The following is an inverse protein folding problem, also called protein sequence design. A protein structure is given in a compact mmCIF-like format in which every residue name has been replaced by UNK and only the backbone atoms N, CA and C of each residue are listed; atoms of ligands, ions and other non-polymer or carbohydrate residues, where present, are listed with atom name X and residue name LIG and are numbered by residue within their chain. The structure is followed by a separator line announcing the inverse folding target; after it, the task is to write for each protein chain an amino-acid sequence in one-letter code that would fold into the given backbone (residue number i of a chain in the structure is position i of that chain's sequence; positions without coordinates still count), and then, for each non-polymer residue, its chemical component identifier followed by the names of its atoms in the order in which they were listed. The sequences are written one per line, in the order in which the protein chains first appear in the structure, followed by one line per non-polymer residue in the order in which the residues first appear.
data_IF_975199649836
#
_entry.id   IF_975199649836
#
_cell.length_a   1.000
_cell.length_b   1.000
_cell.length_c   1.000
_cell.angle_alpha   90.00
_cell.angle_beta   90.00
_cell.angle_gamma   90.00
#
_symmetry.space_group_name_H-M   'P 1'
#
loop_
_entity.id
_entity.type
_entity.pdbx_description
1 polymer ?
#
# COMPACT_ATOMS: atom_id res chain seq x y z
N UNK A 1 1.32 -5.94 20.76
CA UNK A 1 1.23 -7.41 20.34
C UNK A 1 0.71 -8.61 20.85
N UNK A 2 1.60 -8.45 22.45
CA UNK A 2 0.78 -9.57 23.46
C UNK A 2 -0.29 -9.38 24.28
N UNK A 3 -1.09 -8.70 23.83
CA UNK A 3 -2.62 -8.44 24.03
C UNK A 3 -3.36 -9.44 23.24
N UNK A 4 -2.79 -9.98 21.97
CA UNK A 4 -3.60 -10.23 20.88
C UNK A 4 -2.73 -12.30 21.25
N UNK A 5 -1.79 -12.50 21.59
CA UNK A 5 -1.21 -13.48 21.76
C UNK A 5 -2.30 -14.64 22.37
N UNK A 6 -2.98 -14.06 23.77
CA UNK A 6 -4.03 -14.81 24.87
C UNK A 6 -5.23 -15.13 24.22
N UNK A 7 -6.17 -14.19 23.35
CA UNK A 7 -7.25 -14.34 22.72
C UNK A 7 -6.92 -15.60 21.57
N UNK A 8 -8.21 -16.58 22.31
CA UNK A 8 -8.14 -17.62 21.09
C UNK A 8 -9.05 -17.88 20.09
N UNK A 9 -9.25 -16.11 19.41
CA UNK A 9 -9.99 -15.92 18.67
C UNK A 9 -8.89 -15.44 17.22
N UNK A 10 -7.83 -15.26 17.77
CA UNK A 10 -6.45 -15.17 16.95
C UNK A 10 -5.43 -16.44 16.68
N UNK A 11 -5.05 -16.63 15.35
CA UNK A 11 -3.93 -17.34 15.81
C UNK A 11 -2.56 -16.60 14.74
N UNK A 12 -1.81 -15.94 15.50
CA UNK A 12 -0.51 -15.47 14.66
C UNK A 12 0.26 -15.77 14.52
N UNK A 13 0.51 -15.84 13.47
CA UNK A 13 2.07 -16.13 12.37
C UNK A 13 2.88 -15.17 11.76
N UNK A 14 4.02 -14.96 11.96
CA UNK A 14 4.63 -14.13 11.11
C UNK A 14 5.30 -14.66 10.01
N UNK A 15 4.45 -13.21 9.12
CA UNK A 15 4.80 -13.51 7.33
C UNK A 15 5.45 -12.97 6.70
N UNK A 16 6.59 -13.19 5.78
CA UNK A 16 7.29 -12.68 5.31
C UNK A 16 6.73 -13.21 3.62
N UNK A 17 6.16 -11.89 3.22
CA UNK A 17 5.61 -12.09 1.62
C UNK A 17 6.40 -12.19 0.62
N UNK A 18 7.81 -12.22 0.94
CA UNK A 18 9.25 -11.96 -0.14
C UNK A 18 9.79 -13.51 -0.31
N UNK A 19 9.52 -14.28 1.11
CA UNK A 19 9.97 -15.78 0.88
C UNK A 19 8.80 -16.65 0.79
N UNK A 20 8.84 -17.31 -0.30
CA UNK A 20 8.12 -18.58 -0.62
C UNK A 20 7.72 -19.61 0.22
N UNK A 21 9.02 -20.26 0.90
CA UNK A 21 9.41 -20.73 1.69
C UNK A 21 8.57 -20.29 3.18
N UNK A 22 8.60 -19.41 3.75
CA UNK A 22 7.86 -18.82 4.59
C UNK A 22 6.37 -18.40 4.46
N UNK A 23 5.67 -18.44 3.57
CA UNK A 23 4.23 -18.21 3.14
C UNK A 23 3.97 -19.90 3.29
N UNK A 24 4.69 -20.63 2.44
CA UNK A 24 4.07 -21.88 2.59
C UNK A 24 3.80 -22.69 3.69
N UNK A 25 5.24 -22.81 4.45
CA UNK A 25 4.88 -22.55 6.14
C UNK A 25 3.54 -22.05 6.43
N UNK A 26 3.46 -21.30 6.25
CA UNK A 26 2.47 -20.08 7.23
C UNK A 26 1.24 -21.29 6.72
N UNK A 27 0.99 -20.74 5.69
CA UNK A 27 -0.20 -21.71 4.80
C UNK A 27 -0.55 -23.15 5.48
N UNK A 28 0.81 -24.14 5.37
CA UNK A 28 0.60 -25.44 5.90
C UNK A 28 -0.17 -25.40 7.56
N UNK A 29 0.01 -24.69 8.25
CA UNK A 29 -0.08 -24.01 9.86
C UNK A 29 -1.72 -23.50 9.63
N UNK A 30 -2.21 -22.62 8.72
CA UNK A 30 -3.24 -22.37 8.76
C UNK A 30 -4.40 -23.29 8.48
N UNK A 31 -3.29 -24.48 7.27
CA UNK A 31 -4.64 -25.43 6.48
C UNK A 31 -4.82 -26.25 7.61
N UNK A 32 -3.61 -26.92 8.91
CA UNK A 32 -3.99 -27.59 9.25
C UNK A 32 -4.49 -27.55 10.80
N UNK A 33 -4.62 -25.87 11.25
CA UNK A 33 -5.34 -25.79 12.24
C UNK A 33 -6.99 -25.50 11.97
N UNK A 34 -7.38 -24.91 10.82
CA UNK A 34 -8.56 -24.69 10.44
C UNK A 34 -9.84 -24.98 9.14
N UNK A 35 -8.41 -25.91 8.43
CA UNK A 35 -8.80 -27.16 7.57
C UNK A 35 -9.51 -26.24 5.95
N UNK A 36 -9.72 -24.67 5.95
CA UNK A 36 -9.72 -24.20 5.04
C UNK A 36 -9.52 -22.50 5.34
N UNK A 37 -9.55 -21.89 4.27
CA UNK A 37 -9.43 -20.41 4.18
C UNK A 37 -11.22 -19.89 3.93
N UNK A 38 -11.45 -19.24 4.23
CA UNK A 38 -13.18 -18.39 3.55
C UNK A 38 -12.73 -17.39 3.38
N UNK A 39 -11.65 -16.36 3.97
CA UNK A 39 -11.35 -14.86 3.05
C UNK A 39 -10.39 -14.71 3.64
N UNK A 40 -9.77 -14.09 2.35
CA UNK A 40 -7.87 -13.76 2.35
C UNK A 40 -7.90 -12.41 2.06
N UNK A 41 -7.69 -11.42 3.06
CA UNK A 41 -7.48 -10.44 2.62
C UNK A 41 -5.98 -9.85 2.99
N UNK A 42 -5.57 -9.87 1.41
CA UNK A 42 -4.00 -9.18 1.18
C UNK A 42 -3.74 -7.54 1.21
N UNK A 43 -3.51 -7.37 2.25
CA UNK A 43 -3.14 -5.77 2.51
C UNK A 43 -1.62 -5.82 2.98
N UNK A 44 -0.86 -6.32 2.85
CA UNK A 44 0.87 -6.48 2.61
C UNK A 44 1.24 -5.34 1.54
N UNK A 45 1.79 -4.43 2.05
CA UNK A 45 2.52 -3.18 1.02
C UNK A 45 3.35 -2.46 1.58
N UNK A 46 4.65 -2.24 0.58
CA UNK A 46 5.69 -1.60 1.08
C UNK A 46 5.28 0.14 -0.25
N UNK A 47 5.83 1.53 0.87
CA UNK A 47 5.50 2.30 -0.43
C UNK A 47 6.96 2.35 -0.32
N UNK A 48 7.88 2.55 -1.05
CA UNK A 48 9.29 3.04 -1.61
C UNK A 48 9.02 4.21 -2.63
N UNK A 49 9.50 5.55 -1.86
CA UNK A 49 9.64 6.87 -2.80
C UNK A 49 10.78 6.44 -3.81
N UNK A 50 9.96 5.74 -5.26
CA UNK A 50 11.18 5.56 -6.05
C UNK A 50 11.78 7.15 -7.34
N UNK A 51 12.72 7.32 -6.79
CA UNK A 51 13.89 7.75 -8.09
C UNK A 51 13.20 8.12 -9.41
N UNK A 52 12.87 6.69 -9.82
CA UNK A 52 13.28 6.11 -11.14
C UNK A 52 12.81 7.09 -12.02
N UNK A 53 12.63 8.90 -12.27
CA UNK A 53 12.69 9.68 -13.32
C UNK A 53 14.05 10.23 -13.07
N UNK A 54 15.06 9.48 -13.57
CA UNK A 54 16.28 10.39 -13.49
C UNK A 54 15.77 10.71 -15.26
N UNK A 55 16.10 11.79 -15.98
CA UNK A 55 15.82 11.99 -17.13
C UNK A 55 14.18 11.90 -17.65
N UNK A 56 13.25 12.65 -17.72
CA UNK A 56 12.69 13.36 -19.03
C UNK A 56 11.79 14.50 -18.10
N UNK A 57 11.67 15.59 -19.28
CA UNK A 57 11.22 16.68 -19.19
C UNK A 57 9.58 17.02 -18.27
N UNK A 58 9.46 17.71 -17.36
CA UNK A 58 8.07 17.61 -16.52
C UNK A 58 8.13 19.48 -16.78
N UNK A 59 7.38 20.04 -17.53
CA UNK A 59 7.18 21.26 -17.67
C UNK A 59 5.86 21.81 -17.56
N UNK A 60 5.87 22.76 -15.85
CA UNK A 60 4.61 23.29 -15.35
C UNK A 60 3.43 23.35 -14.60
N UNK A 61 3.09 23.55 -14.03
CA UNK A 61 1.73 23.67 -13.08
C UNK A 61 1.20 22.70 -12.77
N UNK A 62 1.47 21.97 -11.64
CA UNK A 62 0.29 21.24 -10.77
C UNK A 62 -0.23 21.43 -10.60
N UNK A 63 -1.43 21.37 -10.41
CA UNK A 63 -2.48 21.69 -9.25
C UNK A 63 -2.30 20.59 -8.10
N UNK A 64 -2.27 20.76 -6.98
CA UNK A 64 -2.33 19.38 -6.09
C UNK A 64 -3.60 18.62 -5.97
N UNK A 65 -3.86 17.33 -6.54
CA UNK A 65 -4.71 16.57 -6.58
C UNK A 65 -5.03 16.08 -4.79
N UNK A 66 -5.15 16.19 -4.00
CA UNK A 66 -5.32 15.65 -2.57
C UNK A 66 -5.82 14.68 -2.32
N UNK A 67 -5.87 13.46 -3.55
CA UNK A 67 -6.84 12.24 -3.04
C UNK A 67 -5.99 11.43 -3.93
N UNK A 68 -5.62 10.47 -2.90
CA UNK A 68 -4.33 9.20 -2.97
C UNK A 68 -5.10 8.26 -3.70
N UNK A 69 -6.74 8.25 -3.87
CA UNK A 69 -7.35 7.01 -4.78
C UNK A 69 -7.35 7.28 -6.48
N UNK A 70 -6.66 8.82 -6.88
CA UNK A 70 -5.76 9.13 -7.84
C UNK A 70 -5.15 8.44 -8.40
N UNK A 71 -3.95 8.08 -7.02
CA UNK A 71 -3.45 6.67 -7.26
C UNK A 71 -3.21 5.85 -9.01
N UNK A 72 -3.95 5.41 -8.86
CA UNK A 72 -4.03 3.94 -9.80
C UNK A 72 -4.38 4.56 -11.57
N UNK A 73 -4.48 5.69 -11.44
CA UNK A 73 -5.22 6.17 -12.63
C UNK A 73 -4.74 7.73 -13.39
N UNK A 74 -3.77 8.47 -11.99
CA UNK A 74 -3.41 9.47 -12.33
C UNK A 74 -2.03 9.66 -12.02
N UNK A 75 -0.72 9.96 -12.78
CA UNK A 75 -0.14 9.67 -12.04
C UNK A 75 0.96 11.11 -11.44
N UNK A 76 1.67 10.71 -10.65
CA UNK A 76 2.20 11.97 -9.42
C UNK A 76 3.61 11.28 -9.55
N UNK A 77 4.69 12.68 -10.03
CA UNK A 77 5.93 12.88 -9.30
C UNK A 77 6.24 12.05 -8.21
N UNK A 78 7.65 11.56 -8.71
CA UNK A 78 8.28 10.50 -7.38
C UNK A 78 7.98 9.49 -6.52
N UNK A 79 6.22 9.22 -7.05
CA UNK A 79 5.89 7.29 -6.57
C UNK A 79 5.31 6.83 -7.64
N UNK A 80 6.12 6.98 -8.89
CA UNK A 80 5.74 6.37 -9.97
C UNK A 80 6.06 5.19 -9.91
N UNK A 81 6.99 3.93 -9.37
CA UNK A 81 7.08 2.82 -9.02
C UNK A 81 5.57 2.11 -8.42
N UNK A 82 5.39 2.66 -6.51
CA UNK A 82 4.56 2.69 -6.18
C UNK A 82 3.22 2.65 -6.68
N UNK A 83 2.71 3.94 -7.56
CA UNK A 83 1.55 4.27 -8.60
C UNK A 83 1.32 2.85 -9.65
N UNK A 84 2.55 2.23 -10.11
CA UNK A 84 2.74 1.48 -11.43
C UNK A 84 2.13 0.02 -10.46
N UNK A 85 2.60 0.00 -9.27
CA UNK A 85 1.96 -1.70 -8.54
C UNK A 85 0.66 -1.42 -8.19
N UNK A 86 0.52 -0.47 -8.08
CA UNK A 86 -1.17 -0.04 -7.49
C UNK A 86 -2.27 -0.44 -8.89
N UNK A 87 -1.87 0.09 -9.93
CA UNK A 87 -2.54 0.66 -11.01
C UNK A 87 -2.45 -1.34 -11.12
N UNK A 88 -1.08 -1.88 -11.19
CA UNK A 88 -1.04 -3.26 -11.96
C UNK A 88 -1.73 -4.34 -11.03
N UNK A 89 -2.11 -3.94 -9.58
CA UNK A 89 -3.06 -4.18 -8.61
C UNK A 89 -4.34 -4.83 -9.05
N UNK A 90 -4.74 -3.46 -9.52
CA UNK A 90 -6.09 -2.81 -10.15
C UNK A 90 -6.21 -4.04 -11.24
N UNK A 91 -5.93 -4.04 -12.16
CA UNK A 91 -5.49 -5.05 -13.37
C UNK A 91 -5.96 -6.16 -12.71
N UNK A 92 -4.88 -6.74 -11.73
CA UNK A 92 -4.46 -7.98 -11.72
C UNK A 92 -5.63 -8.64 -10.94
N UNK A 93 -6.57 -7.61 -10.10
CA UNK A 93 -7.78 -8.05 -9.15
C UNK A 93 -8.92 -8.25 -10.12
N UNK A 94 -8.93 -7.31 -11.41
CA UNK A 94 -10.48 -7.55 -12.41
C UNK A 94 -9.92 -9.01 -12.77
N UNK A 95 -8.76 -9.25 -13.52
CA UNK A 95 -8.51 -10.45 -14.31
C UNK A 95 -8.88 -11.57 -13.37
N UNK A 96 -8.33 -11.87 -11.75
CA UNK A 96 -8.72 -12.66 -10.74
C UNK A 96 -10.33 -13.09 -10.94
N UNK A 97 -10.64 -11.74 -10.70
CA UNK A 97 -12.68 -12.10 -10.44
C UNK A 97 -12.88 -12.63 -11.56
N UNK A 98 -12.48 -12.84 -12.91
CA UNK A 98 -12.93 -13.06 -14.03
C UNK A 98 -12.55 -14.95 -14.23
N UNK A 99 -11.14 -14.83 -13.49
CA UNK A 99 -10.86 -15.95 -13.74
C UNK A 99 -11.33 -17.33 -12.56
N UNK A 100 -11.28 -16.54 -11.39
CA UNK A 100 -11.87 -17.64 -10.20
C UNK A 100 -13.47 -17.05 -9.98
N UNK A 101 -14.03 -16.81 -10.76
CA UNK A 101 -15.66 -16.76 -10.48
C UNK A 101 -16.01 -18.18 -10.37
N UNK A 102 -15.26 -19.31 -11.58
CA UNK A 102 -16.24 -20.76 -11.53
C UNK A 102 -15.85 -21.34 -10.72
N UNK A 103 -14.84 -20.84 -9.89
CA UNK A 103 -15.02 -21.56 -8.18
C UNK A 103 -15.39 -21.15 -7.16
N UNK A 104 -16.48 -20.28 -7.75
CA UNK A 104 -17.18 -19.78 -7.00
C UNK A 104 -16.38 -18.40 -5.55
N UNK A 105 -15.18 -18.13 -6.20
CA UNK A 105 -14.28 -16.91 -5.36
C UNK A 105 -14.74 -15.92 -6.00
N UNK A 106 -15.14 -14.61 -4.83
CA UNK A 106 -15.43 -13.69 -5.08
C UNK A 106 -13.71 -12.75 -4.66
N UNK A 107 -13.83 -11.53 -5.55
CA UNK A 107 -12.53 -11.03 -5.74
C UNK A 107 -12.80 -9.45 -5.55
N UNK A 108 -12.57 -8.86 -4.13
CA UNK A 108 -13.09 -7.36 -3.86
C UNK A 108 -11.51 -6.42 -4.04
N UNK A 109 -11.26 -5.64 -4.75
CA UNK A 109 -10.66 -4.72 -4.10
C UNK A 109 -10.85 -3.12 -4.00
N UNK A 110 -10.37 -2.69 -2.37
CA UNK A 110 -10.96 -1.81 -1.72
C UNK A 110 -9.75 -1.00 -1.88
N UNK A 111 -9.91 -0.29 -1.59
CA UNK A 111 -9.03 1.36 -2.30
C UNK A 111 -9.65 2.51 -1.45
N UNK A 112 -8.86 2.78 -0.01
CA UNK A 112 -8.87 3.97 0.84
C UNK A 112 -8.55 4.97 0.21
N UNK A 113 -8.87 5.51 0.60
CA UNK A 113 -8.46 7.25 0.97
C UNK A 113 -6.90 8.04 1.42
N UNK A 114 -6.36 8.80 1.65
CA UNK A 114 -5.74 9.00 2.89
C UNK A 114 -5.34 8.73 4.10
N UNK A 115 -5.11 7.66 4.58
CA UNK A 115 -5.15 7.29 5.73
C UNK A 115 -3.90 7.34 6.76
N UNK A 116 -3.77 7.83 7.73
CA UNK A 116 -2.81 8.19 8.66
C UNK A 116 -2.19 7.20 9.45
N UNK A 117 -1.23 6.70 8.71
CA UNK A 117 -0.60 4.89 9.30
C UNK A 117 0.80 4.94 9.52
N UNK A 118 1.43 4.18 9.64
CA UNK A 118 2.97 3.72 9.78
C UNK A 118 3.54 3.83 8.32
N UNK A 119 2.76 3.13 7.02
CA UNK A 119 3.41 3.33 6.14
C UNK A 119 3.95 4.69 5.37
N UNK A 120 2.93 6.03 5.72
CA UNK A 120 3.77 6.99 5.46
C UNK A 120 5.20 7.25 5.76
N UNK A 121 5.34 6.90 7.09
CA UNK A 121 7.02 7.17 7.53
C UNK A 121 7.91 6.35 7.27
N UNK A 122 7.79 5.60 6.21
CA UNK A 122 9.03 4.39 5.23
C UNK A 122 9.02 5.04 3.98
N UNK A 123 8.02 6.23 3.79
CA UNK A 123 8.14 6.97 2.87
C UNK A 123 9.44 8.45 2.89
N UNK A 124 8.88 8.86 4.51
CA UNK A 124 9.83 9.90 4.56
C UNK A 124 11.39 9.35 5.19
N UNK A 125 11.37 8.63 5.13
CA UNK A 125 12.61 7.55 5.72
C UNK A 125 13.42 6.96 4.41
N UNK A 126 12.56 6.61 3.63
CA UNK A 126 13.50 6.35 1.91
C UNK A 126 13.80 7.73 1.27
N UNK A 127 13.01 9.09 1.57
CA UNK A 127 13.83 10.72 1.72
C UNK A 127 15.05 10.87 1.69
N UNK A 128 14.90 10.77 3.34
CA UNK A 128 16.07 11.08 3.83
C UNK A 128 17.65 10.31 3.38
N UNK A 129 17.68 8.88 3.12
CA UNK A 129 18.57 8.33 2.64
C UNK A 129 18.86 8.52 0.99
N UNK A 130 17.96 9.77 0.46
CA UNK A 130 18.42 9.89 -1.15
C UNK A 130 19.70 10.47 -1.16
N UNK A 131 20.16 10.42 -2.58
CA UNK A 131 21.65 10.95 -2.74
C UNK A 131 20.95 12.47 -3.11
N UNK A 132 21.70 13.95 -3.08
CA UNK A 132 21.23 14.75 -3.00
C UNK A 132 20.76 15.41 -4.78
N UNK A 133 19.28 15.59 -4.96
CA UNK A 133 18.92 15.52 -5.98
C UNK A 133 19.43 17.15 -6.64
N UNK A 134 20.44 16.92 -7.52
CA UNK A 134 20.72 18.08 -7.83
C UNK A 134 20.01 18.87 -9.31
N UNK A 135 19.25 17.97 -9.74
CA UNK A 135 18.26 18.72 -10.75
C UNK A 135 17.05 19.02 -10.48
N UNK A 136 16.51 18.83 -9.29
CA UNK A 136 15.34 18.54 -8.44
C UNK A 136 15.90 19.76 -7.38
N UNK A 137 16.20 20.53 -6.66
CA UNK A 137 17.25 21.50 -5.61
C UNK A 137 15.94 22.63 -5.30
N UNK A 138 15.31 22.95 -6.71
CA UNK A 138 14.50 23.67 -6.70
C UNK A 138 12.92 23.40 -6.20
N UNK A 139 12.96 22.22 -6.19
CA UNK A 139 11.38 21.08 -5.74
C UNK A 139 11.21 20.72 -4.51
N UNK A 140 12.50 20.81 -3.75
CA UNK A 140 12.98 19.92 -2.47
C UNK A 140 11.91 20.09 -1.62
N UNK A 141 11.18 21.09 -1.21
CA UNK A 141 10.13 21.62 -0.44
C UNK A 141 9.04 20.53 -1.18
N UNK A 142 8.38 21.07 -2.18
CA UNK A 142 7.44 19.94 -2.81
C UNK A 142 7.88 18.66 -2.83
N UNK A 143 8.77 17.69 -3.03
CA UNK A 143 9.09 16.41 -2.84
C UNK A 143 8.87 15.81 -1.21
N UNK A 144 9.45 17.02 -0.02
CA UNK A 144 9.36 16.67 0.95
C UNK A 144 7.77 16.84 1.44
N UNK A 145 7.10 17.68 1.30
CA UNK A 145 5.66 17.62 1.25
C UNK A 145 4.66 16.56 0.79
N UNK A 146 5.16 16.03 -0.55
CA UNK A 146 4.94 15.10 -1.38
C UNK A 146 5.25 13.53 -0.10
N UNK A 147 6.30 13.58 0.48
CA UNK A 147 6.52 12.23 1.42
C UNK A 147 5.52 12.62 2.52
N UNK A 148 5.02 13.78 2.44
CA UNK A 148 4.21 13.71 4.40
C UNK A 148 3.00 13.92 3.70
N UNK A 149 2.54 13.57 2.77
CA UNK A 149 0.98 13.49 2.34
C UNK A 149 -0.09 12.75 2.66
N UNK A 150 -0.02 12.02 3.00
CA UNK A 150 -0.64 10.66 4.16
C UNK A 150 -0.53 11.25 5.65
N UNK A 151 0.47 12.11 6.07
CA UNK A 151 0.41 12.28 7.46
C UNK A 151 -0.27 13.87 7.84
N UNK A 152 -0.28 14.33 7.02
CA UNK A 152 -1.38 15.42 7.02
C UNK A 152 -2.33 16.03 7.63
N UNK A 153 -2.98 17.19 7.91
CA UNK A 153 -4.17 17.47 8.98
C UNK A 153 -5.22 16.89 8.03
N UNK A 154 -5.38 16.51 6.49
CA UNK A 154 -7.01 15.67 6.08
C UNK A 154 -6.59 14.48 5.54
N UNK A 155 -5.59 13.83 6.60
CA UNK A 155 -5.97 12.17 6.04
C UNK A 155 -6.63 12.02 6.75
N UNK A 156 -7.18 10.83 6.88
CA UNK A 156 -8.34 9.97 7.99
C UNK A 156 -7.12 9.40 9.16
N UNK A 157 -7.73 10.00 10.29
CA UNK A 157 -7.11 9.07 11.54
C UNK A 157 -7.49 7.45 11.15
N UNK A 158 -6.25 6.83 11.71
CA UNK A 158 -6.71 5.48 11.63
C UNK A 158 -7.74 4.93 12.71
N UNK A 159 -7.57 5.21 13.61
CA UNK A 159 -8.68 5.03 14.78
C UNK A 159 -10.32 5.67 14.18
N UNK A 160 -10.56 6.53 13.43
CA UNK A 160 -11.66 7.50 13.15
C UNK A 160 -11.81 5.58 11.27
N UNK A 161 -10.57 5.57 10.81
CA UNK A 161 -10.99 4.98 9.62
C UNK A 161 -11.73 3.38 10.02
N UNK A 162 -10.87 2.76 11.51
CA UNK A 162 -11.31 1.18 11.76
C UNK A 162 -12.81 1.03 12.62
N UNK A 163 -13.24 2.09 12.82
CA UNK A 163 -14.15 2.41 13.47
C UNK A 163 -15.84 2.62 12.16
N UNK A 164 -15.40 3.13 11.28
CA UNK A 164 -16.58 3.29 10.36
C UNK A 164 -17.11 1.87 10.19
N UNK A 165 -18.31 1.79 9.84
CA UNK A 165 -19.39 -0.02 9.55
C UNK A 165 -18.69 0.01 7.89
N UNK A 166 -17.81 -1.01 7.32
CA UNK A 166 -17.46 -1.51 6.22
C UNK A 166 -18.36 -2.86 5.78
N UNK A 167 -19.53 -2.94 4.76
CA UNK A 167 -20.86 -3.40 5.21
C UNK A 167 -21.34 -3.27 6.46
#
# INVERSE_FOLDING_TARGET
MADLENDSRFFLQELDVQSEENVQHVLSQVLEKYGRVDVLVNNAGHEVDSSCCSSHDVTKEGKDCKCWECYCFVPGPWVGAYIASKAALHSLTDTLRLELRPFGIDVINVVPGAIRSNVGNNALASYNQMPPLKLYMGFEAAIRDRANFSQGPKSTPTDEFAKRRWL
#
